data_IF_152346265963
#
_entry.id   IF_152346265963
#
_cell.length_a   1.000
_cell.length_b   1.000
_cell.length_c   1.000
_cell.angle_alpha   90.00
_cell.angle_beta   90.00
_cell.angle_gamma   90.00
#
_symmetry.space_group_name_H-M   'P 1'
#
loop_
_entity.id
_entity.type
_entity.pdbx_description
1 polymer ?
2 non-polymer ?
3 water ?
#
# COMPACT_ATOMS: atom_id res chain seq x y z
N UNK A 7 12.89 17.80 -7.07
CA UNK A 7 12.49 18.93 -7.97
C UNK A 7 11.01 19.32 -7.76
N UNK A 8 10.45 18.91 -6.62
CA UNK A 8 9.09 19.32 -6.24
C UNK A 8 9.08 20.73 -5.67
N UNK A 9 8.07 21.50 -6.06
CA UNK A 9 8.01 22.90 -5.69
C UNK A 9 6.63 23.37 -5.24
N UNK A 10 6.60 24.59 -4.71
CA UNK A 10 5.37 25.25 -4.30
C UNK A 10 5.36 26.69 -4.81
N UNK A 11 4.17 27.14 -5.18
CA UNK A 11 3.95 28.49 -5.64
C UNK A 11 3.17 29.25 -4.58
N UNK A 12 3.64 30.44 -4.24
CA UNK A 12 3.03 31.26 -3.21
C UNK A 12 2.88 32.70 -3.68
N UNK A 13 1.63 33.19 -3.69
CA UNK A 13 1.34 34.58 -4.08
C UNK A 13 0.72 35.28 -2.90
N UNK A 14 1.27 36.43 -2.50
CA UNK A 14 0.71 37.21 -1.38
C UNK A 14 -0.56 37.98 -1.78
N UNK A 15 -1.70 37.60 -1.20
CA UNK A 15 -2.99 38.26 -1.49
C UNK A 15 -2.98 39.68 -0.91
N UNK A 16 -2.34 39.83 0.25
CA UNK A 16 -2.11 41.13 0.86
C UNK A 16 -0.62 41.34 1.17
N UNK A 17 -0.30 42.49 1.76
CA UNK A 17 1.08 42.84 2.12
C UNK A 17 1.66 41.92 3.18
N UNK A 18 2.98 42.05 3.36
CA UNK A 18 3.68 41.50 4.54
C UNK A 18 3.56 40.01 4.80
N UNK A 19 3.35 39.24 3.74
CA UNK A 19 3.37 37.77 3.79
C UNK A 19 4.81 37.26 3.90
N UNK A 20 4.99 36.17 4.64
CA UNK A 20 6.33 35.68 4.96
C UNK A 20 6.51 34.19 4.60
N UNK A 21 7.63 33.87 3.96
CA UNK A 21 7.90 32.51 3.50
C UNK A 21 9.20 31.97 4.12
N UNK A 22 9.08 30.85 4.82
CA UNK A 22 10.15 30.35 5.65
C UNK A 22 10.64 28.97 5.24
N UNK A 23 11.92 28.89 4.91
CA UNK A 23 12.55 27.60 4.60
C UNK A 23 13.05 27.01 5.89
N UNK A 24 12.76 25.71 6.09
CA UNK A 24 13.20 24.97 7.28
C UNK A 24 14.26 23.93 6.91
N UNK A 25 15.35 23.92 7.67
CA UNK A 25 16.55 23.10 7.37
C UNK A 25 16.22 21.61 7.31
N UNK A 26 16.75 20.94 6.30
CA UNK A 26 16.72 19.47 6.23
C UNK A 26 17.90 18.93 7.04
N UNK A 27 17.66 17.87 7.82
CA UNK A 27 18.74 17.28 8.59
C UNK A 27 18.16 16.76 9.88
N UNK A 28 19.04 16.41 10.83
CA UNK A 28 18.58 15.98 12.14
C UNK A 28 17.89 17.18 12.79
N UNK A 29 18.47 18.36 12.61
CA UNK A 29 17.95 19.61 13.16
C UNK A 29 16.91 20.25 12.26
N UNK A 30 16.00 20.98 12.87
CA UNK A 30 14.94 21.66 12.13
C UNK A 30 14.84 23.09 12.61
N UNK A 31 15.32 24.03 11.81
CA UNK A 31 15.20 25.46 12.13
C UNK A 31 15.04 26.32 10.89
N UNK A 32 14.58 27.56 11.08
CA UNK A 32 14.43 28.54 9.99
C UNK A 32 15.84 28.99 9.58
N UNK A 33 16.17 28.84 8.29
CA UNK A 33 17.48 29.27 7.77
C UNK A 33 17.33 30.43 6.82
N UNK A 34 16.11 30.60 6.29
CA UNK A 34 15.78 31.75 5.48
C UNK A 34 14.32 32.14 5.57
N UNK A 35 14.10 33.45 5.63
CA UNK A 35 12.76 34.02 5.60
C UNK A 35 12.68 35.05 4.48
N UNK A 36 11.94 34.75 3.43
CA UNK A 36 11.75 35.72 2.35
C UNK A 36 10.40 36.45 2.49
N UNK A 37 10.44 37.78 2.50
CA UNK A 37 9.24 38.59 2.69
C UNK A 37 8.56 38.97 1.37
N UNK A 38 7.24 38.84 1.34
CA UNK A 38 6.45 39.13 0.13
C UNK A 38 5.41 40.23 0.34
N UNK A 39 5.19 41.02 -0.71
CA UNK A 39 4.17 42.08 -0.67
C UNK A 39 2.99 41.79 -1.60
N UNK A 40 1.91 42.56 -1.45
CA UNK A 40 0.65 42.36 -2.19
C UNK A 40 1.00 42.10 -3.67
N UNK A 41 0.56 40.97 -4.21
CA UNK A 41 0.82 40.65 -5.61
C UNK A 41 2.07 39.88 -5.98
N UNK A 42 3.15 40.09 -5.22
CA UNK A 42 4.43 39.38 -5.42
C UNK A 42 4.30 37.86 -5.26
N UNK A 43 4.96 37.12 -6.14
CA UNK A 43 4.93 35.66 -6.13
C UNK A 43 6.30 35.05 -5.90
N UNK A 44 6.33 33.88 -5.28
CA UNK A 44 7.56 33.11 -5.17
C UNK A 44 7.33 31.64 -5.46
N UNK A 45 8.22 31.09 -6.28
CA UNK A 45 8.16 29.71 -6.62
C UNK A 45 9.40 29.06 -6.01
N UNK A 46 9.15 28.17 -5.07
CA UNK A 46 10.23 27.57 -4.32
C UNK A 46 10.22 26.07 -4.44
N UNK A 47 11.40 25.53 -4.79
CA UNK A 47 11.63 24.10 -4.81
C UNK A 47 12.00 23.66 -3.41
N UNK A 48 11.73 22.39 -3.08
CA UNK A 48 12.39 21.73 -1.96
C UNK A 48 13.77 21.32 -2.44
N UNK A 49 14.74 21.32 -1.55
CA UNK A 49 16.15 21.26 -1.94
C UNK A 49 16.95 20.47 -0.95
N UNK A 50 18.25 20.35 -1.23
CA UNK A 50 19.17 19.66 -0.33
C UNK A 50 19.11 20.26 1.08
N UNK A 51 18.72 21.53 1.19
CA UNK A 51 18.70 22.23 2.47
C UNK A 51 17.34 22.62 2.97
N UNK A 52 16.32 22.55 2.13
CA UNK A 52 14.98 22.89 2.56
C UNK A 52 14.04 21.71 2.40
N UNK A 53 13.60 21.16 3.52
CA UNK A 53 12.71 20.01 3.48
C UNK A 53 11.27 20.35 3.93
N UNK A 54 11.09 21.59 4.35
CA UNK A 54 9.78 22.09 4.71
C UNK A 54 9.70 23.59 4.59
N UNK A 55 8.54 24.04 4.12
CA UNK A 55 8.30 25.45 3.90
C UNK A 55 7.11 25.85 4.70
N UNK A 56 7.23 27.00 5.38
CA UNK A 56 6.17 27.57 6.22
C UNK A 56 5.70 28.91 5.64
N UNK A 57 4.39 29.16 5.73
CA UNK A 57 3.79 30.40 5.19
C UNK A 57 2.95 31.17 6.21
N UNK A 58 3.55 32.24 6.74
CA UNK A 58 2.94 33.18 7.69
C UNK A 58 2.24 34.28 6.88
N UNK A 59 1.02 34.63 7.25
CA UNK A 59 0.28 35.68 6.54
C UNK A 59 -0.48 35.20 5.33
N UNK A 60 -1.62 35.85 5.06
CA UNK A 60 -2.63 35.39 4.10
C UNK A 60 -2.16 35.43 2.64
N UNK A 61 -1.91 34.22 2.13
CA UNK A 61 -1.36 34.01 0.79
C UNK A 61 -2.25 33.07 -0.02
N UNK A 62 -1.93 32.96 -1.31
CA UNK A 62 -2.54 31.96 -2.17
C UNK A 62 -1.45 30.95 -2.59
N UNK A 63 -1.73 29.67 -2.38
CA UNK A 63 -0.69 28.62 -2.50
C UNK A 63 -1.12 27.48 -3.40
N UNK A 64 -0.25 27.19 -4.38
CA UNK A 64 -0.36 26.00 -5.22
C UNK A 64 0.71 24.96 -4.89
N UNK A 65 0.28 23.71 -4.85
CA UNK A 65 1.19 22.59 -4.67
C UNK A 65 0.75 21.50 -5.60
N UNK A 66 1.60 20.49 -5.72
CA UNK A 66 1.29 19.32 -6.52
C UNK A 66 -0.15 18.85 -6.30
N UNK A 67 -0.67 18.99 -5.08
CA UNK A 67 -1.97 18.42 -4.73
C UNK A 67 -3.13 19.38 -5.05
N UNK A 68 -2.81 20.65 -5.25
CA UNK A 68 -3.81 21.64 -5.62
C UNK A 68 -3.67 22.95 -4.86
N UNK A 69 -4.77 23.72 -4.89
CA UNK A 69 -4.80 25.09 -4.37
C UNK A 69 -5.26 25.16 -2.92
N UNK A 70 -4.76 26.17 -2.20
CA UNK A 70 -5.05 26.34 -0.77
C UNK A 70 -6.07 27.47 -0.46
N UNK B 7 10.59 12.28 -1.45
CA UNK B 7 10.10 13.61 -1.89
C UNK B 7 8.56 13.71 -1.87
N UNK B 8 7.96 12.78 -1.12
CA UNK B 8 6.55 12.80 -0.77
C UNK B 8 6.28 13.86 0.28
N UNK B 9 5.17 14.61 0.12
CA UNK B 9 4.89 15.68 1.10
C UNK B 9 3.44 15.77 1.52
N UNK B 10 3.19 16.61 2.53
CA UNK B 10 1.85 16.92 3.02
C UNK B 10 1.71 18.43 3.23
N UNK B 11 0.50 18.92 2.96
CA UNK B 11 0.16 20.32 3.17
C UNK B 11 -0.81 20.41 4.35
N UNK B 12 -0.52 21.32 5.26
CA UNK B 12 -1.32 21.50 6.46
C UNK B 12 -1.60 22.99 6.71
N UNK B 13 -2.88 23.36 6.76
CA UNK B 13 -3.29 24.73 7.07
C UNK B 13 -4.07 24.73 8.36
N UNK B 14 -3.65 25.54 9.33
CA UNK B 14 -4.38 25.65 10.60
C UNK B 14 -5.69 26.47 10.46
N UNK B 15 -6.83 25.79 10.63
CA UNK B 15 -8.13 26.47 10.54
C UNK B 15 -8.31 27.38 11.77
N UNK B 16 -7.85 26.88 12.93
CA UNK B 16 -7.87 27.60 14.21
C UNK B 16 -6.45 27.70 14.81
N UNK B 17 -6.27 28.63 15.76
CA UNK B 17 -4.99 28.85 16.45
C UNK B 17 -4.39 27.57 17.02
N UNK B 18 -3.12 27.67 17.41
CA UNK B 18 -2.47 26.66 18.27
C UNK B 18 -2.42 25.23 17.75
N UNK B 19 -2.47 25.08 16.43
CA UNK B 19 -2.29 23.78 15.75
C UNK B 19 -0.82 23.36 15.78
N UNK B 20 -0.60 22.07 15.90
CA UNK B 20 0.74 21.56 16.16
C UNK B 20 1.13 20.44 15.20
N UNK B 21 2.33 20.56 14.63
CA UNK B 21 2.80 19.59 13.64
C UNK B 21 4.08 18.92 14.09
N UNK B 22 4.03 17.60 14.15
CA UNK B 22 5.09 16.84 14.79
C UNK B 22 5.78 15.86 13.85
N UNK B 23 7.08 16.02 13.70
CA UNK B 23 7.88 15.08 12.92
C UNK B 23 8.32 13.97 13.82
N UNK B 24 8.19 12.73 13.35
CA UNK B 24 8.59 11.53 14.10
C UNK B 24 9.77 10.86 13.43
N UNK B 25 10.80 10.53 14.21
CA UNK B 25 12.08 10.03 13.68
C UNK B 25 11.90 8.75 12.90
N UNK B 26 12.55 8.68 11.74
CA UNK B 26 12.69 7.42 11.01
C UNK B 26 13.87 6.65 11.60
N UNK B 27 13.71 5.33 11.74
CA UNK B 27 14.79 4.49 12.26
C UNK B 27 14.17 3.39 13.07
N UNK B 28 15.00 2.63 13.81
CA UNK B 28 14.45 1.59 14.69
C UNK B 28 13.63 2.30 15.77
N UNK B 29 14.16 3.44 16.23
CA UNK B 29 13.53 4.27 17.26
C UNK B 29 12.52 5.21 16.68
N UNK B 30 11.50 5.52 17.46
CA UNK B 30 10.44 6.42 17.04
C UNK B 30 10.19 7.42 18.13
N UNK B 31 10.64 8.65 17.93
CA UNK B 31 10.37 9.74 18.86
C UNK B 31 10.11 11.06 18.14
N UNK B 32 9.44 11.97 18.82
CA UNK B 32 9.17 13.29 18.28
C UNK B 32 10.50 14.06 18.33
N UNK B 33 10.93 14.61 17.20
CA UNK B 33 12.23 15.31 17.12
C UNK B 33 12.02 16.78 16.86
N UNK B 34 10.85 17.12 16.33
CA UNK B 34 10.45 18.50 16.14
C UNK B 34 8.96 18.68 16.19
N UNK B 35 8.56 19.76 16.83
CA UNK B 35 7.17 20.17 16.86
C UNK B 35 7.06 21.62 16.40
N UNK B 36 6.48 21.83 15.22
CA UNK B 36 6.28 23.20 14.71
C UNK B 36 4.87 23.68 14.96
N UNK B 37 4.76 24.85 15.61
CA UNK B 37 3.47 25.40 16.05
C UNK B 37 2.88 26.31 14.97
N UNK B 38 1.59 26.10 14.67
CA UNK B 38 0.89 26.88 13.63
C UNK B 38 -0.28 27.67 14.19
N UNK B 39 -0.51 28.86 13.63
CA UNK B 39 -1.63 29.71 14.04
C UNK B 39 -2.66 29.89 12.93
N UNK B 40 -3.84 30.41 13.28
CA UNK B 40 -4.98 30.54 12.36
C UNK B 40 -4.45 31.06 11.02
N UNK B 41 -4.72 30.31 9.94
CA UNK B 41 -4.32 30.72 8.60
C UNK B 41 -2.95 30.29 8.08
N UNK B 42 -1.98 30.15 8.99
CA UNK B 42 -0.61 29.71 8.65
C UNK B 42 -0.59 28.31 8.01
N UNK B 43 0.23 28.16 6.98
CA UNK B 43 0.35 26.88 6.26
C UNK B 43 1.76 26.33 6.34
N UNK B 44 1.84 25.00 6.33
CA UNK B 44 3.14 24.34 6.21
C UNK B 44 3.10 23.18 5.23
N UNK B 45 4.10 23.15 4.37
CA UNK B 45 4.26 22.09 3.43
C UNK B 45 5.51 21.33 3.85
N UNK B 46 5.28 20.11 4.28
CA UNK B 46 6.35 19.30 4.79
C UNK B 46 6.54 18.03 3.98
N UNK B 47 7.80 17.79 3.65
CA UNK B 47 8.22 16.57 2.99
C UNK B 47 8.48 15.52 4.04
N UNK B 48 8.38 14.25 3.64
CA UNK B 48 9.00 13.15 4.38
C UNK B 48 10.44 13.12 3.94
N UNK B 49 11.32 12.74 4.85
CA UNK B 49 12.74 12.99 4.69
C UNK B 49 13.55 11.89 5.30
N UNK B 50 14.86 12.02 5.20
CA UNK B 50 15.75 11.02 5.78
C UNK B 50 15.49 10.86 7.27
N UNK B 51 14.96 11.90 7.91
CA UNK B 51 14.72 11.88 9.36
C UNK B 51 13.28 11.85 9.80
N UNK B 52 12.36 12.13 8.88
CA UNK B 52 10.95 12.13 9.22
C UNK B 52 10.19 11.13 8.38
N UNK B 53 9.71 10.06 9.02
CA UNK B 53 8.96 9.02 8.32
C UNK B 53 7.48 9.02 8.70
N UNK B 54 7.12 9.89 9.62
CA UNK B 54 5.73 10.08 9.99
C UNK B 54 5.55 11.45 10.58
N UNK B 55 4.42 12.04 10.21
CA UNK B 55 4.03 13.35 10.68
C UNK B 55 2.71 13.20 11.41
N UNK B 56 2.64 13.85 12.58
CA UNK B 56 1.45 13.86 13.42
C UNK B 56 0.87 15.28 13.50
N UNK B 57 -0.46 15.39 13.50
CA UNK B 57 -1.12 16.71 13.52
C UNK B 57 -2.17 16.84 14.66
N UNK B 58 -1.78 17.56 15.71
CA UNK B 58 -2.61 17.88 16.87
C UNK B 58 -3.32 19.20 16.59
N UNK B 59 -4.59 19.30 16.94
CA UNK B 59 -5.34 20.55 16.76
C UNK B 59 -5.98 20.66 15.39
N UNK B 60 -7.14 21.32 15.33
CA UNK B 60 -8.00 21.34 14.14
C UNK B 60 -7.39 22.03 12.92
N UNK B 61 -6.98 21.23 11.95
CA UNK B 61 -6.28 21.71 10.74
C UNK B 61 -6.97 21.21 9.47
N UNK B 62 -6.55 21.76 8.33
CA UNK B 62 -6.97 21.27 7.02
C UNK B 62 -5.76 20.66 6.29
N UNK B 63 -5.91 19.43 5.80
CA UNK B 63 -4.76 18.65 5.35
C UNK B 63 -4.94 18.07 3.95
N UNK B 64 -3.95 18.33 3.10
CA UNK B 64 -3.84 17.71 1.78
C UNK B 64 -2.69 16.71 1.73
N UNK B 65 -2.95 15.58 1.07
CA UNK B 65 -1.93 14.59 0.79
C UNK B 65 -2.15 14.08 -0.61
N UNK B 66 -1.17 13.32 -1.09
CA UNK B 66 -1.30 12.66 -2.38
C UNK B 66 -2.67 12.02 -2.55
N UNK B 67 -3.23 11.49 -1.46
CA UNK B 67 -4.47 10.72 -1.53
C UNK B 67 -5.73 11.60 -1.46
N UNK B 68 -5.55 12.85 -1.05
CA UNK B 68 -6.63 13.83 -1.07
C UNK B 68 -6.72 14.70 0.17
N UNK B 69 -7.87 15.38 0.28
CA UNK B 69 -8.14 16.36 1.34
C UNK B 69 -8.82 15.71 2.55
N UNK B 70 -8.56 16.27 3.73
CA UNK B 70 -9.04 15.66 4.99
C UNK B 70 -10.32 16.27 5.61
N UNK C 7 8.31 4.82 -0.07
CA UNK C 7 7.66 6.16 -0.01
C UNK C 7 6.13 6.07 0.02
N UNK C 8 5.60 4.85 0.18
CA UNK C 8 4.15 4.61 0.32
C UNK C 8 3.71 4.94 1.73
N UNK C 9 2.56 5.61 1.84
CA UNK C 9 2.09 6.06 3.15
C UNK C 9 0.59 5.87 3.34
N UNK C 10 0.17 6.10 4.59
CA UNK C 10 -1.23 6.02 4.98
C UNK C 10 -1.56 7.22 5.86
N UNK C 11 -2.80 7.70 5.70
CA UNK C 11 -3.33 8.81 6.48
C UNK C 11 -4.39 8.24 7.41
N UNK C 12 -4.30 8.61 8.68
CA UNK C 12 -5.23 8.14 9.71
C UNK C 12 -5.71 9.29 10.61
N UNK C 13 -7.02 9.51 10.67
CA UNK C 13 -7.61 10.57 11.51
C UNK C 13 -8.54 9.93 12.51
N UNK C 14 -8.35 10.22 13.79
CA UNK C 14 -9.23 9.68 14.85
C UNK C 14 -10.59 10.39 14.92
N UNK C 15 -11.66 9.65 14.60
CA UNK C 15 -13.03 10.19 14.69
C UNK C 15 -13.42 10.39 16.17
N UNK C 16 -13.02 9.43 17.01
CA UNK C 16 -13.22 9.50 18.48
C UNK C 16 -11.89 9.36 19.25
N UNK C 17 -11.92 9.70 20.53
CA UNK C 17 -10.75 9.61 21.43
C UNK C 17 -10.08 8.24 21.39
N UNK C 18 -8.88 8.18 21.97
CA UNK C 18 -8.21 6.91 22.29
C UNK C 18 -7.98 5.91 21.16
N UNK C 19 -7.84 6.43 19.94
CA UNK C 19 -7.44 5.65 18.75
C UNK C 19 -5.95 5.34 18.79
N UNK C 20 -5.57 4.16 18.30
CA UNK C 20 -4.22 3.68 18.45
C UNK C 20 -3.61 3.19 17.13
N UNK C 21 -2.38 3.61 16.85
CA UNK C 21 -1.71 3.26 15.60
C UNK C 21 -0.40 2.53 15.85
N UNK C 22 -0.28 1.35 15.26
CA UNK C 22 0.78 0.43 15.61
C UNK C 22 1.65 0.08 14.41
N UNK C 23 2.94 0.35 14.54
CA UNK C 23 3.90 -0.04 13.53
C UNK C 23 4.38 -1.44 13.85
N UNK C 24 4.43 -2.29 12.83
CA UNK C 24 4.90 -3.68 12.96
C UNK C 24 6.22 -3.87 12.25
N UNK C 25 7.19 -4.47 12.95
CA UNK C 25 8.57 -4.61 12.46
C UNK C 25 8.64 -5.36 11.14
N UNK C 26 9.43 -4.83 10.22
CA UNK C 26 9.84 -5.56 9.02
C UNK C 26 11.06 -6.44 9.39
N UNK C 27 11.09 -7.66 8.86
CA UNK C 27 12.19 -8.59 9.12
C UNK C 27 11.61 -9.99 9.15
N UNK C 28 12.39 -10.98 9.56
CA UNK C 28 11.83 -12.34 9.73
C UNK C 28 10.78 -12.27 10.86
N UNK C 29 11.10 -11.49 11.89
CA UNK C 29 10.25 -11.29 13.06
C UNK C 29 9.19 -10.23 12.85
N UNK C 30 8.06 -10.40 13.53
CA UNK C 30 6.97 -9.45 13.42
C UNK C 30 6.46 -9.12 14.81
N UNK C 31 6.77 -7.92 15.28
CA UNK C 31 6.23 -7.42 16.55
C UNK C 31 5.92 -5.93 16.50
N UNK C 32 5.13 -5.46 17.46
CA UNK C 32 4.85 -4.03 17.60
C UNK C 32 6.12 -3.38 18.16
N UNK C 33 6.60 -2.34 17.49
CA UNK C 33 7.81 -1.60 17.93
C UNK C 33 7.46 -0.21 18.36
N UNK C 34 6.32 0.27 17.88
CA UNK C 34 5.79 1.55 18.29
C UNK C 34 4.28 1.60 18.22
N UNK C 35 3.70 2.21 19.25
CA UNK C 35 2.28 2.46 19.29
C UNK C 35 2.03 3.94 19.56
N UNK C 36 1.53 4.67 18.56
CA UNK C 36 1.22 6.09 18.74
C UNK C 36 -0.27 6.31 18.99
N UNK C 37 -0.57 7.01 20.09
CA UNK C 37 -1.93 7.26 20.56
C UNK C 37 -2.53 8.52 19.97
N UNK C 38 -3.75 8.42 19.46
CA UNK C 38 -4.45 9.55 18.83
C UNK C 38 -5.75 9.91 19.54
N UNK C 39 -6.07 11.20 19.59
CA UNK C 39 -7.31 11.69 20.19
C UNK C 39 -8.24 12.33 19.15
N UNK C 40 -9.49 12.59 19.54
CA UNK C 40 -10.54 13.08 18.62
C UNK C 40 -9.93 14.20 17.77
N UNK C 41 -9.99 14.05 16.45
CA UNK C 41 -9.48 15.07 15.53
C UNK C 41 -8.04 14.97 15.06
N UNK C 42 -7.16 14.44 15.92
CA UNK C 42 -5.73 14.29 15.62
C UNK C 42 -5.47 13.36 14.41
N UNK C 43 -4.54 13.75 13.56
CA UNK C 43 -4.20 13.00 12.35
C UNK C 43 -2.74 12.52 12.36
N UNK C 44 -2.49 11.40 11.71
CA UNK C 44 -1.13 10.95 11.49
C UNK C 44 -0.94 10.45 10.05
N UNK C 45 0.14 10.92 9.46
CA UNK C 45 0.54 10.47 8.15
C UNK C 45 1.81 9.66 8.33
N UNK C 46 1.71 8.38 8.03
CA UNK C 46 2.78 7.46 8.25
C UNK C 46 3.19 6.76 6.98
N UNK C 47 4.50 6.75 6.76
CA UNK C 47 5.11 6.03 5.66
C UNK C 47 5.37 4.61 6.11
N UNK C 48 5.48 3.69 5.13
CA UNK C 48 6.16 2.41 5.34
C UNK C 48 7.64 2.69 5.19
N UNK C 49 8.46 1.94 5.91
CA UNK C 49 9.85 2.34 6.12
C UNK C 49 10.72 1.12 6.24
N UNK C 50 12.02 1.36 6.39
CA UNK C 50 12.96 0.26 6.58
C UNK C 50 12.57 -0.63 7.75
N UNK C 51 11.83 -0.05 8.72
CA UNK C 51 11.44 -0.77 9.94
C UNK C 51 9.99 -1.08 10.10
N UNK C 52 9.15 -0.47 9.28
CA UNK C 52 7.71 -0.69 9.39
C UNK C 52 7.19 -1.21 8.08
N UNK C 53 6.77 -2.48 8.08
CA UNK C 53 6.24 -3.08 6.88
C UNK C 53 4.72 -3.31 6.97
N UNK C 54 4.15 -3.02 8.13
CA UNK C 54 2.72 -3.11 8.32
C UNK C 54 2.25 -2.22 9.45
N UNK C 55 1.07 -1.64 9.25
CA UNK C 55 0.49 -0.72 10.20
C UNK C 55 -0.86 -1.26 10.61
N UNK C 56 -1.12 -1.26 11.92
CA UNK C 56 -2.37 -1.73 12.50
C UNK C 56 -3.11 -0.55 13.16
N UNK C 57 -4.43 -0.54 13.02
CA UNK C 57 -5.25 0.56 13.56
C UNK C 57 -6.40 0.11 14.47
N UNK C 58 -6.18 0.27 15.78
CA UNK C 58 -7.15 -0.05 16.83
C UNK C 58 -7.99 1.17 17.13
N UNK C 59 -9.31 1.00 17.26
CA UNK C 59 -10.21 2.11 17.60
C UNK C 59 -10.67 2.87 16.37
N UNK C 60 -11.89 3.40 16.45
CA UNK C 60 -12.62 3.97 15.31
C UNK C 60 -11.96 5.21 14.67
N UNK C 61 -11.35 4.98 13.51
CA UNK C 61 -10.60 6.01 12.79
C UNK C 61 -11.10 6.17 11.35
N UNK C 62 -10.61 7.22 10.68
CA UNK C 62 -10.80 7.39 9.25
C UNK C 62 -9.45 7.23 8.54
N UNK C 63 -9.41 6.35 7.54
CA UNK C 63 -8.15 5.94 6.93
C UNK C 63 -8.14 6.08 5.41
N UNK C 64 -7.15 6.82 4.92
CA UNK C 64 -6.82 6.88 3.49
C UNK C 64 -5.55 6.09 3.15
N UNK C 65 -5.62 5.40 2.03
CA UNK C 65 -4.48 4.69 1.48
C UNK C 65 -4.51 4.90 -0.01
N UNK C 66 -3.42 4.53 -0.66
CA UNK C 66 -3.35 4.59 -2.11
C UNK C 66 -4.61 4.01 -2.76
N UNK C 67 -5.20 3.00 -2.12
CA UNK C 67 -6.34 2.29 -2.69
C UNK C 67 -7.68 2.95 -2.42
N UNK C 68 -7.70 3.91 -1.49
CA UNK C 68 -8.85 4.76 -1.22
C UNK C 68 -9.18 4.91 0.25
N UNK C 69 -10.42 5.34 0.52
CA UNK C 69 -10.89 5.58 1.89
C UNK C 69 -11.53 4.35 2.53
N UNK C 70 -11.38 4.23 3.85
CA UNK C 70 -11.81 3.04 4.58
C UNK C 70 -13.02 3.35 5.50
N UNK D 7 6.82 -2.82 -2.78
CA UNK D 7 6.07 -1.90 -1.86
C UNK D 7 4.56 -1.97 -2.11
N UNK D 8 4.11 -3.08 -2.71
CA UNK D 8 2.68 -3.37 -2.89
C UNK D 8 2.06 -3.87 -1.59
N UNK D 9 0.85 -3.39 -1.30
CA UNK D 9 0.21 -3.67 -0.04
C UNK D 9 -1.26 -4.02 -0.14
N UNK D 10 -1.82 -4.46 0.99
CA UNK D 10 -3.24 -4.74 1.12
C UNK D 10 -3.79 -4.09 2.39
N UNK D 11 -5.02 -3.62 2.29
CA UNK D 11 -5.75 -3.06 3.41
C UNK D 11 -6.85 -4.04 3.80
N UNK D 12 -6.95 -4.32 5.10
CA UNK D 12 -7.91 -5.27 5.62
C UNK D 12 -8.59 -4.70 6.86
N UNK D 13 -9.92 -4.58 6.81
CA UNK D 13 -10.70 -4.09 7.95
C UNK D 13 -11.65 -5.20 8.37
N UNK D 14 -11.64 -5.57 9.65
CA UNK D 14 -12.54 -6.60 10.16
C UNK D 14 -14.00 -6.09 10.32
N UNK D 15 -14.92 -6.63 9.53
CA UNK D 15 -16.34 -6.26 9.63
C UNK D 15 -16.92 -6.81 10.94
N UNK D 16 -16.52 -8.03 11.31
CA UNK D 16 -16.89 -8.68 12.56
C UNK D 16 -15.64 -9.09 13.36
N UNK D 17 -15.83 -9.40 14.65
CA UNK D 17 -14.76 -9.84 15.55
C UNK D 17 -13.94 -10.98 14.98
N UNK D 18 -12.80 -11.25 15.65
CA UNK D 18 -12.04 -12.49 15.47
C UNK D 18 -11.56 -12.82 14.07
N UNK D 19 -11.35 -11.78 13.26
CA UNK D 19 -10.74 -11.90 11.94
C UNK D 19 -9.23 -12.14 12.06
N UNK D 20 -8.68 -12.93 11.15
CA UNK D 20 -7.31 -13.37 11.25
C UNK D 20 -6.51 -13.11 9.97
N UNK D 21 -5.32 -12.55 10.12
CA UNK D 21 -4.49 -12.17 8.97
C UNK D 21 -3.15 -12.89 9.03
N UNK D 22 -2.86 -13.63 7.98
CA UNK D 22 -1.74 -14.55 7.98
C UNK D 22 -0.72 -14.24 6.91
N UNK D 23 0.52 -14.00 7.35
CA UNK D 23 1.63 -13.83 6.42
C UNK D 23 2.20 -15.19 6.11
N UNK D 24 2.43 -15.46 4.83
CA UNK D 24 3.04 -16.73 4.36
C UNK D 24 4.44 -16.48 3.81
N UNK D 25 5.38 -17.33 4.23
CA UNK D 25 6.82 -17.14 3.93
C UNK D 25 7.09 -17.14 2.45
N UNK D 26 7.91 -16.19 1.99
CA UNK D 26 8.50 -16.24 0.65
C UNK D 26 9.74 -17.14 0.71
N UNK D 27 9.93 -17.97 -0.30
CA UNK D 27 11.10 -18.85 -0.36
C UNK D 27 10.70 -20.13 -1.05
N UNK D 28 11.57 -21.14 -0.99
CA UNK D 28 11.21 -22.47 -1.52
C UNK D 28 10.04 -22.99 -0.69
N UNK D 29 10.10 -22.74 0.62
CA UNK D 29 9.08 -23.17 1.58
C UNK D 29 7.91 -22.21 1.65
N UNK D 30 6.74 -22.74 1.99
CA UNK D 30 5.58 -21.91 2.24
C UNK D 30 4.95 -22.30 3.56
N UNK D 31 5.12 -21.47 4.58
CA UNK D 31 4.43 -21.65 5.85
C UNK D 31 3.99 -20.34 6.48
N UNK D 32 3.05 -20.45 7.42
CA UNK D 32 2.55 -19.30 8.16
C UNK D 32 3.57 -18.91 9.21
N UNK D 33 4.06 -17.68 9.13
CA UNK D 33 5.15 -17.23 10.02
C UNK D 33 4.65 -16.20 11.01
N UNK D 34 3.53 -15.58 10.68
CA UNK D 34 2.83 -14.68 11.57
C UNK D 34 1.35 -14.65 11.32
N UNK D 35 0.60 -14.60 12.43
CA UNK D 35 -0.84 -14.46 12.39
C UNK D 35 -1.24 -13.28 13.27
N UNK D 36 -1.71 -12.21 12.64
CA UNK D 36 -2.18 -11.05 13.40
C UNK D 36 -3.73 -11.07 13.52
N UNK D 37 -4.22 -10.99 14.75
CA UNK D 37 -5.65 -11.07 15.01
C UNK D 37 -6.32 -9.69 15.02
N UNK D 38 -7.47 -9.60 14.36
CA UNK D 38 -8.23 -8.35 14.26
C UNK D 38 -9.63 -8.45 14.87
N UNK D 39 -10.09 -7.34 15.47
CA UNK D 39 -11.45 -7.27 16.01
C UNK D 39 -12.33 -6.27 15.25
N UNK D 40 -13.63 -6.30 15.53
CA UNK D 40 -14.63 -5.49 14.80
C UNK D 40 -14.08 -4.06 14.68
N UNK D 41 -13.98 -3.55 13.44
CA UNK D 41 -13.48 -2.20 13.22
C UNK D 41 -12.00 -1.96 13.01
N UNK D 42 -11.16 -2.78 13.65
CA UNK D 42 -9.70 -2.71 13.53
C UNK D 42 -9.20 -2.94 12.10
N UNK D 43 -8.24 -2.12 11.68
CA UNK D 43 -7.69 -2.21 10.32
C UNK D 43 -6.19 -2.55 10.33
N UNK D 44 -5.76 -3.26 9.30
CA UNK D 44 -4.35 -3.49 9.09
C UNK D 44 -3.95 -3.27 7.63
N UNK D 45 -2.87 -2.52 7.48
CA UNK D 45 -2.32 -2.24 6.18
C UNK D 45 -0.97 -2.95 6.12
N UNK D 46 -0.89 -3.95 5.26
CA UNK D 46 0.30 -4.77 5.20
C UNK D 46 0.88 -4.82 3.81
N UNK D 47 2.19 -4.64 3.76
CA UNK D 47 2.95 -4.71 2.52
C UNK D 47 3.34 -6.17 2.29
N UNK D 48 3.61 -6.51 1.03
CA UNK D 48 4.38 -7.71 0.71
C UNK D 48 5.84 -7.31 0.88
N UNK D 49 6.67 -8.26 1.30
CA UNK D 49 7.99 -7.96 1.80
C UNK D 49 8.97 -9.03 1.43
N UNK D 50 10.22 -8.84 1.83
CA UNK D 50 11.25 -9.86 1.60
C UNK D 50 10.85 -11.21 2.18
N UNK D 51 9.97 -11.21 3.19
CA UNK D 51 9.58 -12.45 3.87
C UNK D 51 8.13 -12.86 3.69
N UNK D 52 7.30 -11.95 3.18
CA UNK D 52 5.91 -12.26 2.99
C UNK D 52 5.52 -12.12 1.52
N UNK D 53 5.21 -13.24 0.88
CA UNK D 53 4.85 -13.22 -0.55
C UNK D 53 3.38 -13.59 -0.76
N UNK D 54 2.68 -13.89 0.33
CA UNK D 54 1.26 -14.13 0.27
C UNK D 54 0.61 -13.88 1.62
N UNK D 55 -0.56 -13.27 1.56
CA UNK D 55 -1.31 -12.92 2.74
C UNK D 55 -2.65 -13.60 2.63
N UNK D 56 -3.04 -14.25 3.73
CA UNK D 56 -4.30 -14.99 3.83
C UNK D 56 -5.22 -14.34 4.86
N UNK D 57 -6.52 -14.34 4.56
CA UNK D 57 -7.51 -13.70 5.43
C UNK D 57 -8.68 -14.61 5.82
N UNK D 58 -8.61 -15.14 7.04
CA UNK D 58 -9.62 -16.00 7.66
C UNK D 58 -10.62 -15.10 8.38
N UNK D 59 -11.90 -15.39 8.23
CA UNK D 59 -12.94 -14.58 8.88
C UNK D 59 -13.36 -13.36 8.07
N UNK D 60 -14.63 -12.98 8.22
CA UNK D 60 -15.31 -11.96 7.40
C UNK D 60 -14.72 -10.56 7.54
N UNK D 61 -14.00 -10.15 6.51
CA UNK D 61 -13.30 -8.86 6.47
C UNK D 61 -13.67 -8.06 5.23
N UNK D 62 -13.25 -6.81 5.21
CA UNK D 62 -13.31 -5.98 4.03
C UNK D 62 -11.88 -5.69 3.53
N UNK D 63 -11.62 -5.98 2.25
CA UNK D 63 -10.26 -5.97 1.72
C UNK D 63 -10.09 -5.11 0.48
N UNK D 64 -9.12 -4.19 0.55
CA UNK D 64 -8.66 -3.40 -0.61
C UNK D 64 -7.29 -3.86 -1.10
N UNK D 65 -7.17 -3.92 -2.42
CA UNK D 65 -5.92 -4.24 -3.07
C UNK D 65 -5.80 -3.38 -4.29
N UNK D 66 -4.61 -3.40 -4.87
CA UNK D 66 -4.37 -2.69 -6.11
C UNK D 66 -5.53 -2.83 -7.10
N UNK D 67 -6.16 -4.00 -7.12
CA UNK D 67 -7.17 -4.32 -8.14
C UNK D 67 -8.57 -3.83 -7.76
N UNK D 68 -8.76 -3.56 -6.47
CA UNK D 68 -10.03 -3.04 -5.97
C UNK D 68 -10.49 -3.69 -4.68
N UNK D 69 -11.78 -3.54 -4.40
CA UNK D 69 -12.40 -4.01 -3.16
C UNK D 69 -12.96 -5.43 -3.27
N UNK D 70 -12.90 -6.17 -2.16
CA UNK D 70 -13.39 -7.54 -2.13
C UNK D 70 -14.20 -7.81 -0.86
N UNK E 7 6.39 -9.23 -8.34
CA UNK E 7 5.75 -7.91 -8.10
C UNK E 7 4.23 -7.99 -8.36
N UNK E 8 3.89 -8.80 -9.36
CA UNK E 8 2.51 -9.02 -9.77
C UNK E 8 1.81 -10.00 -8.84
N UNK E 9 0.54 -9.74 -8.55
CA UNK E 9 -0.22 -10.64 -7.67
C UNK E 9 -1.64 -10.96 -8.17
N UNK E 10 -2.28 -11.90 -7.49
CA UNK E 10 -3.67 -12.28 -7.75
C UNK E 10 -4.42 -12.41 -6.43
N UNK E 11 -5.70 -12.03 -6.47
CA UNK E 11 -6.58 -12.14 -5.33
C UNK E 11 -7.60 -13.25 -5.62
N UNK E 12 -7.78 -14.14 -4.65
CA UNK E 12 -8.68 -15.28 -4.78
C UNK E 12 -9.54 -15.41 -3.53
N UNK E 13 -10.86 -15.38 -3.71
CA UNK E 13 -11.82 -15.59 -2.60
C UNK E 13 -12.63 -16.84 -2.90
N UNK E 14 -12.67 -17.78 -1.94
CA UNK E 14 -13.48 -19.00 -2.11
C UNK E 14 -15.00 -18.75 -1.93
N UNK E 15 -15.77 -18.90 -3.00
CA UNK E 15 -17.22 -18.72 -2.94
C UNK E 15 -17.85 -19.88 -2.16
N UNK E 16 -17.31 -21.09 -2.37
CA UNK E 16 -17.70 -22.30 -1.63
C UNK E 16 -16.49 -22.95 -0.93
N UNK E 17 -16.78 -23.85 0.02
CA UNK E 17 -15.75 -24.59 0.77
C UNK E 17 -14.74 -25.28 -0.17
N UNK E 18 -13.65 -25.74 0.44
CA UNK E 18 -12.73 -26.68 -0.20
C UNK E 18 -12.09 -26.24 -1.51
N UNK E 19 -11.94 -24.93 -1.69
CA UNK E 19 -11.18 -24.34 -2.81
C UNK E 19 -9.69 -24.52 -2.59
N UNK E 20 -8.96 -24.74 -3.67
CA UNK E 20 -7.57 -25.09 -3.58
C UNK E 20 -6.67 -24.22 -4.47
N UNK E 21 -5.57 -23.72 -3.90
CA UNK E 21 -4.69 -22.80 -4.62
C UNK E 21 -3.28 -23.35 -4.69
N UNK E 22 -2.79 -23.49 -5.93
CA UNK E 22 -1.56 -24.22 -6.17
C UNK E 22 -0.49 -23.37 -6.82
N UNK E 23 0.65 -23.29 -6.16
CA UNK E 23 1.81 -22.62 -6.72
C UNK E 23 2.58 -23.62 -7.53
N UNK E 24 2.99 -23.21 -8.74
CA UNK E 24 3.79 -24.06 -9.64
C UNK E 24 5.20 -23.51 -9.78
N UNK E 25 6.20 -24.39 -9.59
CA UNK E 25 7.62 -24.01 -9.54
C UNK E 25 8.07 -23.28 -10.81
N UNK E 26 8.81 -22.20 -10.63
CA UNK E 26 9.49 -21.53 -11.73
C UNK E 26 10.83 -22.24 -11.98
N UNK E 27 11.18 -22.43 -13.25
CA UNK E 27 12.45 -23.04 -13.61
C UNK E 27 12.21 -23.89 -14.84
N UNK E 28 13.18 -24.74 -15.17
CA UNK E 28 13.02 -25.64 -16.32
C UNK E 28 11.88 -26.61 -15.99
N UNK E 29 11.84 -27.04 -14.73
CA UNK E 29 10.85 -27.99 -14.23
C UNK E 29 9.60 -27.29 -13.77
N UNK E 30 8.48 -27.98 -13.87
CA UNK E 30 7.20 -27.42 -13.48
C UNK E 30 6.45 -28.43 -12.63
N UNK E 31 6.39 -28.18 -11.33
CA UNK E 31 5.61 -29.04 -10.42
C UNK E 31 4.91 -28.22 -9.34
N UNK E 32 3.90 -28.80 -8.71
CA UNK E 32 3.25 -28.16 -7.56
C UNK E 32 4.22 -28.25 -6.39
N UNK E 33 4.50 -27.10 -5.75
CA UNK E 33 5.40 -27.06 -4.58
C UNK E 33 4.62 -26.70 -3.34
N UNK E 34 3.46 -26.09 -3.53
CA UNK E 34 2.56 -25.79 -2.45
C UNK E 34 1.12 -25.74 -2.88
N UNK E 35 0.27 -26.30 -2.03
CA UNK E 35 -1.17 -26.24 -2.23
C UNK E 35 -1.82 -25.68 -0.96
N UNK E 36 -2.35 -24.47 -1.04
CA UNK E 36 -3.02 -23.86 0.12
C UNK E 36 -4.55 -24.01 0.00
N UNK E 37 -5.17 -24.55 1.04
CA UNK E 37 -6.60 -24.85 1.06
C UNK E 37 -7.42 -23.68 1.58
N UNK E 38 -8.49 -23.34 0.86
CA UNK E 38 -9.38 -22.23 1.24
C UNK E 38 -10.81 -22.66 1.51
N UNK E 39 -11.46 -22.02 2.48
CA UNK E 39 -12.86 -22.33 2.82
C UNK E 39 -13.79 -21.15 2.51
N UNK E 40 -15.10 -21.39 2.54
CA UNK E 40 -16.11 -20.40 2.14
C UNK E 40 -15.71 -19.06 2.78
N UNK E 41 -15.61 -18.01 1.96
CA UNK E 41 -15.26 -16.68 2.45
C UNK E 41 -13.80 -16.27 2.61
N UNK E 42 -12.94 -17.24 2.92
CA UNK E 42 -11.49 -17.03 3.05
C UNK E 42 -10.85 -16.49 1.76
N UNK E 43 -9.97 -15.51 1.93
CA UNK E 43 -9.29 -14.87 0.80
C UNK E 43 -7.78 -15.07 0.87
N UNK E 44 -7.15 -15.12 -0.30
CA UNK E 44 -5.71 -15.11 -0.38
C UNK E 44 -5.22 -14.17 -1.47
N UNK E 45 -4.23 -13.38 -1.12
CA UNK E 45 -3.57 -12.51 -2.05
C UNK E 45 -2.17 -13.06 -2.23
N UNK E 46 -1.91 -13.52 -3.44
CA UNK E 46 -0.65 -14.18 -3.72
C UNK E 46 0.11 -13.49 -4.83
N UNK E 47 1.38 -13.25 -4.56
CA UNK E 47 2.31 -12.67 -5.50
C UNK E 47 2.89 -13.78 -6.33
N UNK E 48 3.35 -13.46 -7.54
CA UNK E 48 4.30 -14.31 -8.27
C UNK E 48 5.67 -13.97 -7.71
N UNK E 49 6.55 -14.95 -7.69
CA UNK E 49 7.74 -14.87 -6.87
C UNK E 49 8.88 -15.59 -7.55
N UNK E 50 10.04 -15.55 -6.91
CA UNK E 50 11.20 -16.24 -7.44
C UNK E 50 10.92 -17.73 -7.64
N UNK E 51 9.96 -18.27 -6.89
CA UNK E 51 9.63 -19.70 -6.94
C UNK E 51 8.29 -20.05 -7.53
N UNK E 52 7.42 -19.07 -7.67
CA UNK E 52 6.10 -19.33 -8.24
C UNK E 52 5.91 -18.50 -9.49
N UNK E 53 5.86 -19.19 -10.63
CA UNK E 53 5.66 -18.52 -11.91
C UNK E 53 4.28 -18.78 -12.51
N UNK E 54 3.50 -19.62 -11.84
CA UNK E 54 2.12 -19.87 -12.24
C UNK E 54 1.33 -20.39 -11.06
N UNK E 55 0.09 -19.93 -11.01
CA UNK E 55 -0.81 -20.27 -9.94
C UNK E 55 -2.03 -20.95 -10.57
N UNK E 56 -2.44 -22.07 -9.98
CA UNK E 56 -3.60 -22.84 -10.41
C UNK E 56 -4.69 -22.79 -9.34
N UNK E 57 -5.95 -22.70 -9.78
CA UNK E 57 -7.09 -22.64 -8.85
C UNK E 57 -8.17 -23.70 -9.12
N UNK E 58 -8.16 -24.73 -8.28
CA UNK E 58 -9.14 -25.82 -8.29
C UNK E 58 -10.31 -25.44 -7.37
N UNK E 59 -11.54 -25.71 -7.80
CA UNK E 59 -12.71 -25.41 -6.97
C UNK E 59 -13.22 -24.00 -7.18
N UNK E 60 -14.54 -23.83 -7.05
CA UNK E 60 -15.24 -22.60 -7.46
C UNK E 60 -14.91 -21.38 -6.60
N UNK E 61 -14.13 -20.48 -7.18
CA UNK E 61 -13.60 -19.29 -6.50
C UNK E 61 -13.94 -18.00 -7.26
N UNK E 62 -13.66 -16.86 -6.63
CA UNK E 62 -13.73 -15.57 -7.29
C UNK E 62 -12.32 -14.96 -7.37
N UNK E 63 -11.90 -14.55 -8.57
CA UNK E 63 -10.52 -14.19 -8.82
C UNK E 63 -10.36 -12.83 -9.47
N UNK E 64 -9.53 -11.99 -8.85
CA UNK E 64 -9.08 -10.72 -9.42
C UNK E 64 -7.62 -10.77 -9.85
N UNK E 65 -7.35 -10.18 -11.01
CA UNK E 65 -5.99 -10.02 -11.50
C UNK E 65 -5.89 -8.65 -12.12
N UNK E 66 -4.66 -8.25 -12.41
CA UNK E 66 -4.41 -6.99 -13.10
C UNK E 66 -5.39 -6.77 -14.26
N UNK E 67 -5.78 -7.84 -14.95
CA UNK E 67 -6.60 -7.72 -16.15
C UNK E 67 -8.10 -7.68 -15.85
N UNK E 68 -8.47 -8.09 -14.64
CA UNK E 68 -9.85 -7.98 -14.18
C UNK E 68 -10.36 -9.18 -13.42
N UNK E 69 -11.69 -9.21 -13.26
CA UNK E 69 -12.39 -10.24 -12.48
C UNK E 69 -12.79 -11.45 -13.31
N UNK E 70 -12.78 -12.62 -12.67
CA UNK E 70 -13.00 -13.90 -13.36
C UNK E 70 -14.34 -14.55 -12.98
N UNK F 7 7.38 -10.25 -16.43
CA UNK F 7 6.28 -10.41 -15.45
C UNK F 7 4.90 -10.24 -16.09
N UNK F 8 4.85 -10.37 -17.42
CA UNK F 8 3.60 -10.43 -18.17
C UNK F 8 2.95 -11.81 -18.03
N UNK F 9 1.64 -11.81 -17.86
CA UNK F 9 0.91 -13.05 -17.64
C UNK F 9 -0.38 -13.17 -18.42
N UNK F 10 -0.95 -14.38 -18.36
CA UNK F 10 -2.24 -14.67 -18.98
C UNK F 10 -3.10 -15.47 -18.00
N UNK F 11 -4.40 -15.21 -18.06
CA UNK F 11 -5.39 -15.90 -17.24
C UNK F 11 -6.21 -16.80 -18.14
N UNK F 12 -6.36 -18.06 -17.74
CA UNK F 12 -7.08 -19.05 -18.53
C UNK F 12 -8.04 -19.84 -17.64
N UNK F 13 -9.34 -19.79 -17.97
CA UNK F 13 -10.37 -20.54 -17.23
C UNK F 13 -11.03 -21.52 -18.17
N UNK F 14 -11.08 -22.80 -17.79
CA UNK F 14 -11.73 -23.83 -18.62
C UNK F 14 -13.27 -23.76 -18.56
N UNK F 15 -13.90 -23.41 -19.67
CA UNK F 15 -15.38 -23.36 -19.74
C UNK F 15 -15.95 -24.79 -19.68
N UNK F 16 -15.27 -25.71 -20.36
CA UNK F 16 -15.60 -27.15 -20.35
C UNK F 16 -14.39 -28.01 -19.89
N UNK F 17 -14.66 -29.26 -19.54
CA UNK F 17 -13.63 -30.21 -19.10
C UNK F 17 -12.46 -30.31 -20.08
N UNK F 18 -11.38 -30.96 -19.62
CA UNK F 18 -10.30 -31.41 -20.49
C UNK F 18 -9.58 -30.37 -21.34
N UNK F 19 -9.57 -29.12 -20.85
CA UNK F 19 -8.80 -28.03 -21.44
C UNK F 19 -7.30 -28.19 -21.12
N UNK F 20 -6.46 -27.80 -22.05
CA UNK F 20 -5.04 -28.07 -21.95
C UNK F 20 -4.17 -26.84 -22.19
N UNK F 21 -3.20 -26.61 -21.30
CA UNK F 21 -2.36 -25.42 -21.36
C UNK F 21 -0.90 -25.80 -21.50
N UNK F 22 -0.27 -25.29 -22.56
CA UNK F 22 1.04 -25.75 -22.95
C UNK F 22 2.06 -24.62 -22.95
N UNK F 23 3.12 -24.81 -22.17
CA UNK F 23 4.24 -23.89 -22.16
C UNK F 23 5.21 -24.32 -23.23
N UNK F 24 5.67 -23.35 -24.03
CA UNK F 24 6.65 -23.60 -25.10
C UNK F 24 7.98 -22.97 -24.77
N UNK F 25 9.06 -23.76 -24.91
CA UNK F 25 10.41 -23.36 -24.49
C UNK F 25 10.88 -22.10 -25.18
N UNK F 26 11.46 -21.18 -24.40
CA UNK F 26 12.21 -20.05 -24.93
C UNK F 26 13.62 -20.52 -25.25
N UNK F 27 14.16 -20.07 -26.38
CA UNK F 27 15.53 -20.44 -26.79
C UNK F 27 15.56 -20.53 -28.29
N UNK F 28 16.64 -21.05 -28.85
CA UNK F 28 16.69 -21.27 -30.31
C UNK F 28 15.63 -22.33 -30.65
N UNK F 29 15.52 -23.33 -29.78
CA UNK F 29 14.58 -24.43 -29.92
C UNK F 29 13.21 -24.09 -29.39
N UNK F 30 12.18 -24.69 -29.98
CA UNK F 30 10.81 -24.45 -29.57
C UNK F 30 10.09 -25.78 -29.43
N UNK F 31 9.86 -26.20 -28.18
CA UNK F 31 9.08 -27.42 -27.93
C UNK F 31 8.21 -27.29 -26.68
N UNK F 32 7.21 -28.17 -26.55
CA UNK F 32 6.39 -28.23 -25.35
C UNK F 32 7.25 -28.82 -24.22
N UNK F 33 7.34 -28.11 -23.10
CA UNK F 33 8.10 -28.59 -21.92
C UNK F 33 7.19 -28.91 -20.78
N UNK F 34 5.98 -28.36 -20.82
CA UNK F 34 4.95 -28.66 -19.85
C UNK F 34 3.56 -28.49 -20.40
N UNK F 35 2.70 -29.43 -20.05
CA UNK F 35 1.30 -29.39 -20.39
C UNK F 35 0.46 -29.55 -19.11
N UNK F 36 -0.20 -28.48 -18.68
CA UNK F 36 -1.06 -28.55 -17.50
C UNK F 36 -2.53 -28.71 -17.91
N UNK F 37 -3.18 -29.74 -17.36
CA UNK F 37 -4.56 -30.07 -17.69
C UNK F 37 -5.56 -29.37 -16.79
N UNK F 38 -6.59 -28.79 -17.39
CA UNK F 38 -7.64 -28.06 -16.65
C UNK F 38 -9.03 -28.67 -16.83
N UNK F 39 -9.84 -28.60 -15.77
CA UNK F 39 -11.22 -29.10 -15.83
C UNK F 39 -12.24 -27.96 -15.66
N UNK F 40 -13.52 -28.26 -15.94
CA UNK F 40 -14.60 -27.25 -15.96
C UNK F 40 -14.44 -26.36 -14.72
N UNK F 41 -14.34 -25.06 -14.92
CA UNK F 41 -14.21 -24.12 -13.81
C UNK F 41 -12.83 -23.74 -13.29
N UNK F 42 -11.89 -24.70 -13.36
CA UNK F 42 -10.50 -24.50 -12.92
C UNK F 42 -9.79 -23.38 -13.71
N UNK F 43 -9.03 -22.56 -13.00
CA UNK F 43 -8.31 -21.42 -13.60
C UNK F 43 -6.80 -21.56 -13.43
N UNK F 44 -6.06 -21.00 -14.37
CA UNK F 44 -4.62 -20.88 -14.24
C UNK F 44 -4.13 -19.50 -14.66
N UNK F 45 -3.29 -18.94 -13.82
CA UNK F 45 -2.67 -17.67 -14.11
C UNK F 45 -1.19 -17.94 -14.32
N UNK F 46 -0.76 -17.74 -15.55
CA UNK F 46 0.59 -18.09 -15.91
C UNK F 46 1.34 -16.90 -16.46
N UNK F 47 2.54 -16.73 -15.91
CA UNK F 47 3.48 -15.72 -16.35
C UNK F 47 4.27 -16.28 -17.51
N UNK F 48 4.81 -15.38 -18.35
CA UNK F 48 5.91 -15.72 -19.23
C UNK F 48 7.17 -15.61 -18.40
N UNK F 49 8.16 -16.44 -18.72
CA UNK F 49 9.25 -16.69 -17.80
C UNK F 49 10.53 -16.93 -18.57
N UNK F 50 11.60 -17.16 -17.82
CA UNK F 50 12.89 -17.46 -18.43
C UNK F 50 12.80 -18.67 -19.36
N UNK F 51 11.83 -19.54 -19.11
CA UNK F 51 11.68 -20.79 -19.88
C UNK F 51 10.46 -20.87 -20.76
N UNK F 52 9.49 -19.99 -20.55
CA UNK F 52 8.27 -20.02 -21.34
C UNK F 52 8.10 -18.71 -22.06
N UNK F 53 8.22 -18.75 -23.39
CA UNK F 53 8.07 -17.55 -24.20
C UNK F 53 6.78 -17.58 -25.04
N UNK F 54 6.07 -18.69 -24.96
CA UNK F 54 4.78 -18.80 -25.61
C UNK F 54 3.92 -19.85 -24.94
N UNK F 55 2.64 -19.54 -24.87
CA UNK F 55 1.67 -20.40 -24.26
C UNK F 55 0.63 -20.76 -25.28
N UNK F 56 0.28 -22.05 -25.34
CA UNK F 56 -0.73 -22.57 -26.26
C UNK F 56 -1.92 -23.12 -25.47
N UNK F 57 -3.13 -22.92 -26.00
CA UNK F 57 -4.35 -23.35 -25.32
C UNK F 57 -5.29 -24.21 -26.19
N UNK F 58 -5.25 -25.51 -25.94
CA UNK F 58 -6.07 -26.52 -26.61
C UNK F 58 -7.36 -26.69 -25.81
N UNK F 59 -8.50 -26.77 -26.49
CA UNK F 59 -9.78 -26.96 -25.80
C UNK F 59 -10.41 -25.65 -25.37
N UNK F 60 -11.75 -25.62 -25.37
CA UNK F 60 -12.55 -24.41 -25.21
C UNK F 60 -12.42 -23.76 -23.83
N UNK F 61 -11.71 -22.63 -23.81
CA UNK F 61 -11.39 -21.91 -22.57
C UNK F 61 -11.81 -20.44 -22.67
N UNK F 62 -11.74 -19.74 -21.53
CA UNK F 62 -11.86 -18.29 -21.49
C UNK F 62 -10.50 -17.69 -21.11
N UNK F 63 -10.03 -16.73 -21.92
CA UNK F 63 -8.68 -16.21 -21.78
C UNK F 63 -8.62 -14.69 -21.68
N UNK F 64 -7.96 -14.24 -20.62
CA UNK F 64 -7.62 -12.82 -20.44
C UNK F 64 -6.13 -12.58 -20.65
N UNK F 65 -5.85 -11.48 -21.36
CA UNK F 65 -4.48 -11.03 -21.54
C UNK F 65 -4.48 -9.53 -21.41
N UNK F 66 -3.27 -8.98 -21.35
CA UNK F 66 -3.11 -7.54 -21.30
C UNK F 66 -4.03 -6.83 -22.31
N UNK F 67 -4.25 -7.46 -23.46
CA UNK F 67 -4.98 -6.83 -24.56
C UNK F 67 -6.49 -6.98 -24.45
N UNK F 68 -6.92 -7.92 -23.60
CA UNK F 68 -8.35 -8.12 -23.32
C UNK F 68 -8.77 -9.58 -23.32
N UNK F 69 -10.09 -9.77 -23.43
CA UNK F 69 -10.72 -11.10 -23.34
C UNK F 69 -10.87 -11.77 -24.70
N UNK F 70 -10.79 -13.10 -24.70
CA UNK F 70 -10.81 -13.89 -25.93
C UNK F 70 -12.13 -14.67 -26.12
X LIG G 1 19.37 28.49 -0.74
X LIG G 1 18.07 27.87 -0.52
X LIG G 1 18.06 26.43 -0.92
X LIG G 1 18.79 26.02 -1.83
X LIG G 1 17.00 28.64 -1.27
X LIG G 1 15.61 28.08 -1.15
X LIG G 1 15.04 27.09 -1.93
X LIG G 1 14.56 28.46 -0.19
X LIG G 1 13.75 26.83 -1.54
X LIG G 1 13.39 27.62 -0.51
X LIG G 1 14.46 29.39 0.85
X LIG G 1 12.19 27.70 0.21
X LIG G 1 13.24 29.47 1.57
X LIG G 1 12.15 28.64 1.24
X LIG G 1 17.34 25.59 -0.35
X LIG H 1 14.96 18.80 9.62
X LIG H 1 13.72 18.11 9.37
X LIG H 1 13.92 17.09 8.28
X LIG H 1 14.71 17.29 7.36
X LIG H 1 12.64 19.10 8.97
X LIG H 1 11.31 18.47 8.61
X LIG H 1 10.93 17.97 7.37
X LIG H 1 10.15 18.28 9.48
X LIG H 1 9.65 17.48 7.42
X LIG H 1 9.12 17.64 8.65
X LIG H 1 9.85 18.57 10.81
X LIG H 1 7.87 17.31 9.15
X LIG H 1 8.58 18.23 11.30
X LIG H 1 7.61 17.61 10.48
X LIG H 1 13.26 16.02 8.30
X LIG I 1 10.77 5.21 13.49
X LIG I 1 9.66 4.63 12.76
X LIG I 1 10.08 4.24 11.38
X LIG I 1 10.95 4.90 10.79
X LIG I 1 8.49 5.62 12.70
X LIG I 1 7.31 5.17 11.89
X LIG I 1 7.13 5.27 10.51
X LIG I 1 6.09 4.51 12.38
X LIG I 1 5.92 4.74 10.12
X LIG I 1 5.24 4.29 11.20
X LIG I 1 5.61 4.13 13.63
X LIG I 1 3.99 3.70 11.28
X LIG I 1 4.35 3.54 13.71
X LIG I 1 3.56 3.33 12.57
X LIG I 1 9.59 3.27 10.80
X LIG J 1 8.10 -8.85 9.70
X LIG J 1 7.10 -9.06 8.65
X LIG J 1 7.68 -8.76 7.31
X LIG J 1 8.57 -7.90 7.20
X LIG J 1 5.85 -8.21 8.91
X LIG J 1 4.79 -8.30 7.84
X LIG J 1 4.72 -7.56 6.68
X LIG J 1 3.58 -9.15 7.83
X LIG J 1 3.60 -7.89 5.94
X LIG J 1 2.87 -8.83 6.58
X LIG J 1 3.03 -10.10 8.69
X LIG J 1 1.68 -9.45 6.23
X LIG J 1 1.83 -10.72 8.32
X LIG J 1 1.16 -10.39 7.11
X LIG J 1 7.28 -9.35 6.30
X LIG K 1 6.99 -19.47 -0.45
X LIG K 1 6.16 -19.27 -1.63
X LIG K 1 6.83 -18.28 -2.54
X LIG K 1 7.57 -17.41 -2.09
X LIG K 1 4.79 -18.77 -1.21
X LIG K 1 3.87 -18.34 -2.33
X LIG K 1 3.83 -17.12 -2.97
X LIG K 1 2.82 -19.15 -2.97
X LIG K 1 2.86 -17.09 -3.94
X LIG K 1 2.21 -18.27 -3.99
X LIG K 1 2.33 -20.44 -2.81
X LIG K 1 1.17 -18.70 -4.80
X LIG K 1 1.27 -20.86 -3.63
X LIG K 1 0.70 -20.01 -4.60
X LIG K 1 6.66 -18.32 -3.77
X LIG L 1 8.45 -23.95 -14.60
X LIG L 1 7.71 -23.18 -15.59
X LIG L 1 8.36 -21.85 -15.80
X LIG L 1 8.96 -21.29 -14.90
X LIG L 1 6.26 -23.01 -15.14
X LIG L 1 5.41 -22.15 -16.05
X LIG L 1 5.31 -20.76 -16.05
X LIG L 1 4.52 -22.59 -17.12
X LIG L 1 4.44 -20.34 -17.03
X LIG L 1 3.92 -21.38 -17.69
X LIG L 1 4.16 -23.83 -17.65
X LIG L 1 3.01 -21.43 -18.74
X LIG L 1 3.21 -23.87 -18.70
X LIG L 1 2.66 -22.69 -19.24
X LIG L 1 8.31 -21.29 -16.90
#
# INVERSE_FOLDING_TARGET
MNQKHSSDFVVIKAVEDGVNVIGLTRGTDTKFHHSEKLDKGEVIIAQFTEHTSAIKVRGEALIQTAYGEMKNEKK
MNQKHSSDFVVIKAVEDGVNVIGLTRGTDTKFHHSEKLDKGEVIIAQFTEHTSAIKVRGEALIQTAYGEMKNEKK
MNQKHSSDFVVIKAVEDGVNVIGLTRGTDTKFHHSEKLDKGEVIIAQFTEHTSAIKVRGEALIQTAYGEMKNEKK
MNQKHSSDFVVIKAVEDGVNVIGLTRGTDTKFHHSEKLDKGEVIIAQFTEHTSAIKVRGEALIQTAYGEMKNEKK
MNQKHSSDFVVIKAVEDGVNVIGLTRGTDTKFHHSEKLDKGEVIIAQFTEHTSAIKVRGEALIQTAYGEMKNEKK
MNQKHSSDFVVIKAVEDGVNVIGLTRGTDTKFHHSEKLDKGEVIIAQFTEHTSAIKVRGEALIQTAYGEMKNEKK
TRP N CA C O CB CG CD1 CD2 NE1 CE2 CE3 CZ2 CZ3 CH2 OXT
TRP N CA C O CB CG CD1 CD2 NE1 CE2 CE3 CZ2 CZ3 CH2 OXT
TRP N CA C O CB CG CD1 CD2 NE1 CE2 CE3 CZ2 CZ3 CH2 OXT
TRP N CA C O CB CG CD1 CD2 NE1 CE2 CE3 CZ2 CZ3 CH2 OXT
TRP N CA C O CB CG CD1 CD2 NE1 CE2 CE3 CZ2 CZ3 CH2 OXT
TRP N CA C O CB CG CD1 CD2 NE1 CE2 CE3 CZ2 CZ3 CH2 OXT
#
